data_IF_655544952541
#
_entry.id   IF_655544952541
#
_cell.length_a   1.000
_cell.length_b   1.000
_cell.length_c   1.000
_cell.angle_alpha   90.00
_cell.angle_beta   90.00
_cell.angle_gamma   90.00
#
_symmetry.space_group_name_H-M   'P 1'
#
loop_
_entity.id
_entity.type
_entity.pdbx_description
1 polymer ?
#
# COMPACT_ATOMS: atom_id res chain seq x y z
N UNK A 1 -19.66 42.17 1.77
CA UNK A 1 -20.48 41.65 0.83
C UNK A 1 -20.15 40.22 0.39
N UNK A 2 -18.98 39.74 0.66
CA UNK A 2 -18.37 38.82 0.24
C UNK A 2 -19.16 37.52 1.04
N UNK A 3 -19.13 37.55 2.02
CA UNK A 3 -19.73 36.63 2.92
C UNK A 3 -20.84 36.24 2.99
N UNK A 4 -22.17 36.63 2.18
CA UNK A 4 -23.21 36.28 2.50
C UNK A 4 -23.45 35.43 0.77
N UNK A 5 -22.92 35.61 -0.13
CA UNK A 5 -22.62 34.85 -1.47
C UNK A 5 -22.20 33.59 -0.89
N UNK A 6 -21.32 33.48 -0.15
CA UNK A 6 -20.42 32.21 0.59
C UNK A 6 -21.54 31.44 1.09
N UNK A 7 -22.43 32.00 2.14
CA UNK A 7 -23.61 31.25 2.77
C UNK A 7 -24.92 30.87 2.32
N UNK A 8 -25.01 31.10 0.72
CA UNK A 8 -26.04 31.45 -0.33
C UNK A 8 -25.66 29.84 -1.24
N UNK A 9 -23.84 29.84 -1.55
CA UNK A 9 -23.31 28.35 -2.12
C UNK A 9 -23.71 27.26 -1.05
N UNK A 10 -23.26 27.87 0.05
CA UNK A 10 -23.10 26.42 1.10
C UNK A 10 -24.19 25.68 1.46
N UNK A 11 -25.85 26.21 1.33
CA UNK A 11 -26.66 25.38 0.93
C UNK A 11 -27.25 24.73 -0.25
N UNK A 12 -26.60 25.29 -1.13
CA UNK A 12 -27.28 24.46 -2.46
C UNK A 12 -25.70 23.25 -2.89
N UNK A 13 -24.61 23.12 -2.61
CA UNK A 13 -23.55 22.89 -2.58
C UNK A 13 -22.88 21.98 -1.61
N UNK A 14 -23.32 20.52 -1.44
CA UNK A 14 -21.92 20.03 -0.41
C UNK A 14 -20.92 19.37 -0.90
N UNK A 15 -20.36 20.88 -0.62
CA UNK A 15 -18.52 20.99 -0.47
C UNK A 15 -17.78 20.82 0.78
N UNK A 16 -17.20 19.85 1.62
CA UNK A 16 -16.66 19.87 2.55
C UNK A 16 -15.53 19.93 2.24
N UNK A 17 -14.57 21.23 3.03
CA UNK A 17 -13.38 20.69 3.34
C UNK A 17 -12.37 21.09 2.66
N UNK A 18 -11.69 22.74 2.48
CA UNK A 18 -10.64 23.35 2.07
C UNK A 18 -10.33 24.82 2.44
N UNK A 19 -10.47 25.29 3.60
CA UNK A 19 -9.65 26.49 4.20
C UNK A 19 -8.55 26.00 5.40
N UNK A 20 -9.00 25.08 6.22
CA UNK A 20 -8.00 24.24 7.16
C UNK A 20 -6.20 24.22 6.41
N UNK A 21 -6.33 24.21 5.02
CA UNK A 21 -5.07 24.07 3.80
C UNK A 21 -4.08 25.16 3.88
N UNK A 22 -4.80 26.38 3.77
CA UNK A 22 -3.98 27.85 3.82
C UNK A 22 -2.83 27.93 4.79
N UNK A 23 -2.90 27.32 5.97
CA UNK A 23 -1.45 27.48 6.77
C UNK A 23 -0.23 26.97 6.97
N UNK A 24 -0.61 25.06 6.23
CA UNK A 24 0.32 24.68 6.32
C UNK A 24 1.48 24.13 5.08
N UNK A 25 1.64 25.09 4.69
CA UNK A 25 2.35 25.11 3.00
C UNK A 25 3.50 26.36 3.75
N UNK A 26 3.89 26.48 4.94
CA UNK A 26 5.16 27.51 5.44
C UNK A 26 5.80 26.53 5.70
N UNK A 27 5.51 25.25 6.25
CA UNK A 27 6.97 24.22 7.11
C UNK A 27 7.81 23.22 6.48
N UNK A 28 8.93 23.08 6.16
CA UNK A 28 9.70 21.96 5.96
C UNK A 28 9.76 20.60 6.85
N UNK A 29 9.95 19.64 5.46
CA UNK A 29 9.64 18.32 6.11
C UNK A 29 9.87 17.63 7.68
N UNK A 30 10.80 18.69 8.22
CA UNK A 30 11.80 18.40 9.14
C UNK A 30 10.79 18.96 10.56
N UNK A 31 9.33 19.57 10.14
CA UNK A 31 8.65 20.29 11.44
C UNK A 31 7.08 19.53 11.51
N UNK A 32 7.12 18.15 11.02
CA UNK A 32 6.17 17.39 11.51
C UNK A 32 6.45 17.07 12.72
N UNK A 33 6.10 18.24 13.84
CA UNK A 33 5.77 17.95 15.33
C UNK A 33 4.51 16.89 15.42
N UNK A 34 4.72 15.78 15.87
CA UNK A 34 3.43 15.16 16.66
C UNK A 34 2.33 14.89 15.99
N UNK A 35 2.76 14.55 14.64
CA UNK A 35 1.16 13.43 14.05
C UNK A 35 2.18 12.48 13.95
N UNK A 36 0.94 11.87 15.16
CA UNK A 36 0.83 10.27 15.78
C UNK A 36 0.29 9.38 14.57
N UNK A 37 1.44 9.02 13.50
CA UNK A 37 1.57 8.45 12.34
C UNK A 37 2.99 7.72 12.71
N UNK A 38 2.80 6.99 13.16
CA UNK A 38 3.96 5.48 13.82
C UNK A 38 3.63 4.81 14.15
N UNK A 39 4.18 2.89 14.75
CA UNK A 39 4.18 2.47 15.04
C UNK A 39 4.38 2.96 16.30
N UNK A 40 3.63 2.74 17.63
CA UNK A 40 4.17 3.26 19.24
C UNK A 40 5.42 2.39 19.81
N UNK A 41 6.54 2.92 20.70
CA UNK A 41 7.55 2.72 20.71
C UNK A 41 7.12 1.26 21.62
N UNK A 42 6.15 1.37 22.83
CA UNK A 42 5.79 0.11 23.26
C UNK A 42 5.07 -1.00 22.82
N UNK A 43 5.13 -0.64 20.61
CA UNK A 43 4.54 -1.56 20.32
C UNK A 43 5.65 -2.35 18.93
N UNK A 44 5.35 -3.47 19.03
CA UNK A 44 6.10 -4.72 18.17
C UNK A 44 5.42 -5.11 17.11
N UNK A 45 5.95 -4.81 16.28
CA UNK A 45 5.36 -5.30 14.67
C UNK A 45 5.91 -7.32 15.27
N UNK A 46 5.26 -8.43 14.03
CA UNK A 46 6.33 -9.10 13.16
C UNK A 46 7.40 -9.05 12.66
N UNK A 47 7.48 -7.81 11.63
CA UNK A 47 9.17 -7.74 11.93
C UNK A 47 10.29 -7.45 12.85
N UNK A 48 9.59 -6.69 13.50
CA UNK A 48 10.49 -6.78 14.97
C UNK A 48 10.67 -7.63 16.21
N UNK A 49 9.50 -8.90 15.58
CA UNK A 49 9.57 -10.30 16.65
C UNK A 49 10.18 -11.11 16.08
N UNK A 50 11.22 -10.83 14.24
CA UNK A 50 11.57 -12.06 13.82
C UNK A 50 12.78 -11.84 12.70
N UNK A 51 13.89 -12.84 12.26
CA UNK A 51 14.88 -12.29 11.64
C UNK A 51 14.21 -11.73 10.43
N UNK A 52 13.84 -10.54 10.47
CA UNK A 52 12.73 -9.69 9.23
C UNK A 52 13.76 -9.13 8.14
N UNK A 53 13.15 -9.32 6.91
CA UNK A 53 13.75 -8.10 5.87
C UNK A 53 12.45 -7.36 5.38
N UNK A 54 12.63 -6.06 5.73
CA UNK A 54 11.54 -5.35 4.88
C UNK A 54 12.00 -4.68 3.74
N UNK A 55 10.91 -4.61 3.02
CA UNK A 55 10.91 -4.29 1.26
C UNK A 55 10.02 -2.97 1.20
N UNK A 56 10.30 -1.88 1.14
CA UNK A 56 9.55 -0.31 0.78
C UNK A 56 8.15 -1.04 1.64
N UNK A 57 8.35 -0.85 2.69
CA UNK A 57 7.46 -1.58 3.64
C UNK A 57 6.95 -0.33 4.77
N UNK A 58 5.43 0.32 4.80
CA UNK A 58 5.61 1.10 5.83
C UNK A 58 6.02 1.62 7.16
N UNK A 59 6.64 2.44 7.70
CA UNK A 59 7.28 2.93 8.85
C UNK A 59 9.23 2.11 8.91
N UNK A 60 9.04 0.82 8.19
CA UNK A 60 10.22 0.39 8.32
C UNK A 60 11.23 0.98 7.09
N UNK A 61 11.10 1.35 5.72
CA UNK A 61 11.83 1.34 4.95
C UNK A 61 11.26 1.66 4.06
N UNK A 62 9.82 2.63 4.02
CA UNK A 62 9.35 3.04 2.57
C UNK A 62 10.14 4.50 2.14
N UNK A 63 10.24 4.94 0.74
CA UNK A 63 10.71 5.68 0.20
C UNK A 63 9.37 6.81 0.28
N UNK A 64 8.42 6.94 0.66
CA UNK A 64 7.35 7.48 0.69
C UNK A 64 7.62 8.46 -1.10
N UNK A 65 7.77 8.02 -2.08
CA UNK A 65 7.34 8.48 -3.59
C UNK A 65 6.40 8.51 -3.90
N UNK A 66 5.52 7.83 -3.66
CA UNK A 66 3.77 7.71 -3.58
C UNK A 66 3.32 8.69 -3.26
N UNK A 67 3.36 9.79 -2.01
CA UNK A 67 3.06 10.33 -1.27
C UNK A 67 3.41 11.57 -2.21
N UNK A 68 4.61 12.02 -2.19
CA UNK A 68 5.44 13.28 -3.69
C UNK A 68 4.85 13.27 -4.53
N UNK A 69 4.27 11.57 -5.01
CA UNK A 69 3.74 11.97 -6.66
C UNK A 69 1.83 12.77 -6.23
N UNK A 70 1.34 11.93 -5.23
CA UNK A 70 -0.30 12.80 -4.84
C UNK A 70 -0.22 14.19 -4.32
N UNK A 71 1.39 14.83 -3.87
CA UNK A 71 1.23 16.30 -3.28
C UNK A 71 1.29 17.17 -4.56
N UNK A 72 2.25 16.51 -5.20
CA UNK A 72 2.23 17.24 -6.68
C UNK A 72 0.94 17.55 -7.41
N UNK A 73 0.23 16.39 -7.45
CA UNK A 73 -0.91 15.77 -8.00
C UNK A 73 -2.51 16.63 -7.41
N UNK A 74 -2.03 16.95 -6.14
CA UNK A 74 -3.14 17.72 -5.20
C UNK A 74 -2.50 19.46 -5.46
N UNK A 75 -1.31 19.56 -5.77
CA UNK A 75 -1.10 21.19 -5.80
C UNK A 75 -1.05 21.42 -7.00
N UNK A 76 -1.66 20.37 -8.31
CA UNK A 76 -2.05 21.19 -9.80
C UNK A 76 -1.09 21.08 -10.57
N UNK A 77 0.38 20.66 -9.87
CA UNK A 77 1.64 20.53 -10.71
C UNK A 77 1.83 19.58 -11.88
N UNK A 78 0.93 18.47 -11.79
CA UNK A 78 0.59 17.29 -12.56
C UNK A 78 -0.80 17.19 -13.32
N UNK A 79 -0.95 16.79 -13.96
CA UNK A 79 -2.65 16.48 -14.85
C UNK A 79 -2.74 15.10 -14.02
N UNK A 80 -4.15 14.57 -14.39
CA UNK A 80 -4.28 13.39 -14.38
C UNK A 80 -3.35 12.14 -14.88
N UNK A 81 -3.29 12.50 -16.52
CA UNK A 81 -2.23 11.47 -17.41
C UNK A 81 -0.80 11.48 -16.79
N UNK A 82 -0.21 12.59 -16.23
CA UNK A 82 1.20 12.81 -16.19
C UNK A 82 1.13 11.99 -14.40
N UNK A 83 0.15 12.43 -13.82
CA UNK A 83 0.13 11.37 -12.40
C UNK A 83 -0.05 9.48 -12.41
N UNK A 84 -0.83 9.17 -13.59
CA UNK A 84 -1.20 7.70 -13.86
C UNK A 84 0.41 7.02 -14.08
N UNK A 85 0.88 8.50 -15.18
CA UNK A 85 1.89 7.45 -15.63
C UNK A 85 2.90 7.49 -15.03
N UNK A 86 3.21 8.55 -13.65
CA UNK A 86 4.23 8.77 -12.44
C UNK A 86 4.33 7.32 -11.90
N UNK A 87 2.59 7.07 -11.81
CA UNK A 87 2.94 5.84 -10.74
C UNK A 87 3.04 4.94 -11.30
N UNK A 88 2.85 4.63 -12.72
CA UNK A 88 3.19 3.35 -13.58
C UNK A 88 4.51 3.58 -13.36
N UNK A 89 5.45 4.33 -13.75
CA UNK A 89 6.49 4.36 -13.69
C UNK A 89 7.32 3.38 -12.28
N UNK A 90 6.54 3.78 -11.13
CA UNK A 90 7.25 3.97 -9.81
C UNK A 90 7.00 2.32 -9.47
N UNK A 91 5.40 1.47 -10.11
CA UNK A 91 5.41 0.76 -9.93
C UNK A 91 6.47 -0.39 -10.52
N UNK A 92 6.82 -0.48 -11.87
CA UNK A 92 8.16 -0.77 -12.47
C UNK A 92 9.30 -1.23 -11.80
N UNK A 93 9.64 0.13 -11.33
CA UNK A 93 10.54 0.46 -10.43
C UNK A 93 10.76 -0.70 -9.36
N UNK A 94 9.49 -0.48 -8.23
CA UNK A 94 9.23 -1.13 -7.13
C UNK A 94 9.24 -2.95 -7.56
N UNK A 95 8.28 -3.25 -8.33
CA UNK A 95 8.56 -4.52 -8.93
C UNK A 95 9.83 -5.17 -9.33
N UNK A 96 11.30 -4.50 -10.05
CA UNK A 96 11.79 -4.59 -10.07
C UNK A 96 12.98 -4.63 -8.58
N UNK A 97 12.49 -4.27 -7.91
CA UNK A 97 13.20 -3.66 -6.54
C UNK A 97 12.83 -5.14 -5.77
N UNK A 98 11.72 -5.18 -5.49
CA UNK A 98 11.55 -6.30 -5.23
C UNK A 98 11.99 -7.78 -5.27
N UNK A 99 11.58 -8.00 -6.76
CA UNK A 99 12.68 -8.94 -7.39
C UNK A 99 14.44 -9.16 -7.37
N UNK A 100 14.52 -8.04 -7.02
CA UNK A 100 16.24 -8.22 -6.99
C UNK A 100 16.64 -8.13 -5.69
N UNK A 101 16.31 -7.80 -4.40
CA UNK A 101 16.06 -7.78 -3.05
C UNK A 101 15.56 -9.47 -2.61
N UNK A 102 14.69 -9.69 -3.11
CA UNK A 102 14.40 -11.37 -2.82
C UNK A 102 15.54 -12.32 -3.49
N UNK A 103 16.37 -11.92 -4.52
CA UNK A 103 17.61 -12.88 -4.69
C UNK A 103 18.68 -12.69 -3.88
N UNK A 104 18.69 -11.23 -3.20
CA UNK A 104 19.76 -11.59 -2.16
C UNK A 104 19.40 -12.25 -0.63
N UNK A 105 18.47 -12.88 -0.20
CA UNK A 105 17.58 -13.72 1.10
C UNK A 105 18.30 -14.40 1.05
N UNK A 106 18.87 -14.80 2.13
CA UNK A 106 19.81 -15.69 2.82
C UNK A 106 19.06 -16.31 3.59
N UNK A 107 19.15 -16.08 5.33
CA UNK A 107 18.58 -16.27 5.64
C UNK A 107 18.12 -15.82 7.23
N UNK A 108 16.85 -14.65 6.57
CA UNK A 108 15.40 -14.16 6.85
C UNK A 108 14.26 -15.04 7.17
N UNK A 109 14.10 -14.91 8.53
CA UNK A 109 12.55 -15.67 8.83
C UNK A 109 11.64 -14.76 8.00
N UNK A 110 11.46 -13.91 7.88
CA UNK A 110 10.07 -13.49 7.47
C UNK A 110 10.73 -12.31 6.39
N UNK A 111 10.34 -12.20 5.37
CA UNK A 111 10.50 -11.00 4.49
C UNK A 111 9.01 -10.58 3.66
N UNK A 112 9.01 -9.24 3.73
CA UNK A 112 8.13 -8.79 3.69
C UNK A 112 7.78 -7.54 3.05
N UNK A 113 7.31 -7.32 2.06
CA UNK A 113 7.46 -6.34 0.49
C UNK A 113 6.04 -5.93 0.46
N UNK A 114 5.81 -4.47 0.47
CA UNK A 114 4.99 -3.88 0.32
C UNK A 114 4.40 -2.97 -1.04
N UNK A 115 3.27 -3.24 -1.43
CA UNK A 115 3.22 -2.49 -2.69
C UNK A 115 1.63 -1.98 -2.92
N UNK A 116 1.47 -0.28 -2.45
CA UNK A 116 0.02 0.16 -2.80
C UNK A 116 -0.58 0.65 -4.21
N UNK A 117 0.06 -0.06 -5.07
CA UNK A 117 -0.31 0.03 -6.72
C UNK A 117 -1.13 -0.36 -7.01
N UNK A 118 -1.92 -1.29 -6.74
CA UNK A 118 -3.72 -1.55 -6.73
C UNK A 118 -4.16 -0.61 -6.48
N UNK A 119 -4.25 -0.08 -5.19
CA UNK A 119 -4.88 0.73 -4.76
C UNK A 119 -4.93 2.12 -5.88
N UNK A 120 -3.47 2.74 -5.66
CA UNK A 120 -3.50 4.22 -6.50
C UNK A 120 -4.24 3.98 -7.76
N UNK A 121 -3.95 3.12 -8.39
CA UNK A 121 -3.85 3.31 -9.69
C UNK A 121 -5.52 2.89 -9.85
N UNK A 122 -6.26 2.34 -9.27
CA UNK A 122 -7.52 2.27 -9.26
C UNK A 122 -8.67 3.59 -9.01
N UNK A 123 -7.51 4.07 -8.26
CA UNK A 123 -8.34 5.75 -7.95
C UNK A 123 -8.16 6.37 -9.33
N UNK A 124 -6.85 6.52 -9.86
CA UNK A 124 -6.67 7.42 -10.96
C UNK A 124 -7.50 6.59 -12.48
N UNK A 125 -7.72 5.09 -12.08
CA UNK A 125 -7.87 4.69 -13.68
C UNK A 125 -9.65 4.13 -13.28
N UNK A 126 -9.86 3.98 -12.31
CA UNK A 126 -11.85 2.88 -12.41
C UNK A 126 -12.37 3.59 -13.22
N UNK A 127 -12.72 4.95 -13.76
CA UNK A 127 -13.75 4.69 -15.13
C UNK A 127 -12.78 4.22 -16.12
N UNK A 128 -11.67 3.24 -16.35
CA UNK A 128 -11.18 2.86 -17.70
C UNK A 128 -10.65 1.14 -17.21
N UNK A 129 -11.79 0.51 -17.17
CA UNK A 129 -12.04 -1.25 -16.53
C UNK A 129 -10.59 -1.91 -17.48
N UNK A 130 -10.36 -1.71 -18.53
CA UNK A 130 -9.59 -2.09 -19.64
C UNK A 130 -8.39 -1.78 -18.70
N UNK A 131 -7.91 -0.82 -18.56
CA UNK A 131 -6.63 -0.49 -17.89
C UNK A 131 -6.49 -1.05 -16.72
N UNK A 132 -7.49 -0.98 -16.02
CA UNK A 132 -7.40 -2.41 -14.98
C UNK A 132 -6.52 -3.58 -14.56
N UNK A 133 -7.97 -4.24 -15.55
CA UNK A 133 -7.97 -5.77 -15.98
C UNK A 133 -6.29 -5.32 -16.44
N UNK A 134 -5.46 -4.71 -17.29
CA UNK A 134 -4.46 -5.19 -17.93
C UNK A 134 -3.47 -5.18 -16.62
N UNK A 135 -3.68 -4.25 -15.76
CA UNK A 135 -2.67 -4.26 -14.14
C UNK A 135 -3.00 -5.00 -13.25
N UNK A 136 -4.19 -5.89 -13.38
CA UNK A 136 -4.18 -7.06 -13.08
C UNK A 136 -3.43 -8.72 -13.29
N UNK A 137 -3.51 -8.06 -14.54
CA UNK A 137 -3.26 -9.46 -15.87
C UNK A 137 -1.31 -9.46 -15.07
N UNK A 138 -1.03 -7.93 -15.12
CA UNK A 138 0.41 -7.65 -15.26
C UNK A 138 1.00 -8.40 -13.72
N UNK A 139 0.33 -7.55 -12.73
CA UNK A 139 0.31 -8.29 -11.42
C UNK A 139 0.03 -9.76 -10.97
N UNK A 140 -0.92 -10.44 -11.54
CA UNK A 140 -0.75 -12.07 -11.75
C UNK A 140 0.63 -12.39 -12.42
N UNK A 141 1.16 -12.13 -13.24
CA UNK A 141 2.40 -12.58 -14.06
C UNK A 141 3.96 -12.21 -13.55
N UNK A 142 3.91 -10.86 -12.97
CA UNK A 142 5.22 -10.71 -11.54
C UNK A 142 4.42 -11.77 -10.21
N UNK A 143 3.09 -11.82 -9.71
CA UNK A 143 3.23 -12.42 -8.80
C UNK A 143 4.15 -14.13 -8.91
N UNK A 144 3.66 -14.66 -10.28
CA UNK A 144 3.84 -16.14 -10.73
C UNK A 144 5.31 -15.82 -10.94
N UNK A 145 5.91 -14.71 -11.44
CA UNK A 145 7.62 -14.55 -11.70
C UNK A 145 8.53 -14.97 -10.00
N UNK A 146 7.84 -14.30 -9.24
CA UNK A 146 8.38 -14.26 -7.69
C UNK A 146 7.80 -15.37 -6.99
N UNK A 147 6.86 -16.11 -6.99
CA UNK A 147 6.71 -17.18 -6.42
C UNK A 147 7.89 -18.49 -7.12
N UNK A 148 8.16 -18.38 -8.37
CA UNK A 148 8.99 -19.02 -9.21
C UNK A 148 10.63 -19.24 -7.99
N UNK A 149 10.75 -17.82 -7.56
CA UNK A 149 12.56 -17.29 -7.21
C UNK A 149 12.32 -17.96 -5.43
N UNK A 150 11.37 -18.48 -5.12
CA UNK A 150 11.00 -18.36 -3.92
C UNK A 150 10.85 -20.41 -3.73
N UNK A 151 11.63 -20.87 -2.51
CA UNK A 151 11.56 -22.18 -2.80
C UNK A 151 9.88 -22.48 -2.04
N UNK A 152 9.74 -24.27 -2.59
CA UNK A 152 8.27 -24.73 -2.50
C UNK A 152 7.92 -24.54 -0.97
N UNK A 153 9.06 -24.85 -0.27
CA UNK A 153 8.38 -25.35 1.21
C UNK A 153 8.64 -23.52 2.27
N UNK A 154 8.62 -22.37 1.37
CA UNK A 154 8.34 -21.38 2.13
C UNK A 154 7.33 -20.88 2.10
N UNK A 155 6.92 -20.37 2.82
CA UNK A 155 5.15 -20.08 2.90
C UNK A 155 4.91 -18.44 2.52
N UNK A 156 4.55 -18.20 1.31
CA UNK A 156 4.19 -17.76 -0.02
C UNK A 156 2.96 -16.84 0.70
N UNK A 157 2.87 -15.86 1.16
CA UNK A 157 1.05 -15.17 1.52
C UNK A 157 1.18 -13.84 0.47
N UNK A 158 0.01 -13.66 -0.08
CA UNK A 158 -0.59 -12.26 -0.32
C UNK A 158 -1.64 -12.19 0.13
N UNK A 159 -1.50 -10.44 0.96
CA UNK A 159 -2.54 -10.04 1.41
C UNK A 159 -2.95 -8.68 0.89
N UNK A 160 -4.24 -8.12 1.09
CA UNK A 160 -4.82 -7.11 0.58
C UNK A 160 -5.67 -6.83 1.97
N UNK A 161 -5.41 -5.78 2.59
CA UNK A 161 -6.30 -5.17 3.76
C UNK A 161 -7.38 -4.51 3.29
N UNK A 162 -8.08 -4.18 2.43
CA UNK A 162 -9.13 -4.41 1.58
C UNK A 162 -9.17 -4.00 -0.04
N UNK A 163 -10.33 -3.55 -0.57
CA UNK A 163 -10.53 -4.13 -1.95
C UNK A 163 -11.38 -2.47 -2.21
N UNK A 164 -11.65 -2.94 -3.71
CA UNK A 164 -11.89 -1.37 -4.47
C UNK A 164 -13.24 -1.76 -5.45
N UNK A 165 -14.18 -0.46 -5.19
CA UNK A 165 -15.51 -0.85 -6.05
C UNK A 165 -15.48 -0.13 -6.99
N UNK A 166 -15.49 -0.55 -8.33
CA UNK A 166 -15.14 0.50 -9.80
C UNK A 166 -16.06 0.84 -9.93
N UNK A 167 -17.66 0.43 -9.37
CA UNK A 167 -19.04 1.46 -10.11
C UNK A 167 -18.77 2.84 -8.72
N UNK A 168 -18.35 2.61 -7.82
CA UNK A 168 -18.52 3.97 -7.12
C UNK A 168 -17.31 4.53 -6.84
N UNK A 169 -15.89 3.98 -7.27
CA UNK A 169 -14.93 4.77 -7.53
C UNK A 169 -14.18 5.16 -6.01
N UNK A 170 -14.43 3.49 -4.62
CA UNK A 170 -14.30 4.21 -3.15
C UNK A 170 -13.80 2.75 -2.96
N UNK A 171 -13.23 2.66 -1.71
CA UNK A 171 -12.78 0.74 -1.34
C UNK A 171 -13.94 0.56 -0.93
N UNK A 172 -13.83 -1.29 -0.93
CA UNK A 172 -14.38 -1.99 -0.36
C UNK A 172 -13.97 -2.49 1.10
N UNK A 173 -14.93 -2.85 1.76
CA UNK A 173 -14.60 -3.21 3.24
C UNK A 173 -14.00 -5.00 3.01
N UNK A 174 -14.24 -5.32 2.08
CA UNK A 174 -13.21 -6.48 1.48
C UNK A 174 -11.79 -6.59 1.60
N UNK A 175 -11.03 -7.29 2.10
CA UNK A 175 -9.92 -7.79 2.12
C UNK A 175 -9.52 -9.08 0.92
N UNK A 176 -8.32 -9.71 0.77
CA UNK A 176 -8.41 -10.89 0.12
C UNK A 176 -6.86 -11.46 0.51
N UNK A 177 -6.57 -12.62 0.52
CA UNK A 177 -5.38 -13.10 1.06
C UNK A 177 -5.23 -14.79 0.00
N UNK A 178 -4.01 -14.51 -0.54
CA UNK A 178 -3.64 -16.05 -1.37
C UNK A 178 -2.43 -16.93 -0.09
N UNK A 179 -2.03 -17.66 -0.15
CA UNK A 179 -1.24 -18.58 0.36
C UNK A 179 -0.75 -19.51 -0.82
N UNK A 180 0.54 -20.60 -0.66
CA UNK A 180 0.96 -21.39 -1.11
C UNK A 180 0.60 -22.76 -0.44
N UNK A 181 0.17 -22.67 1.26
CA UNK A 181 0.03 -23.31 1.57
C UNK A 181 -1.58 -23.17 2.59
N UNK A 182 -2.37 -24.44 2.87
CA UNK A 182 -3.35 -24.19 3.48
C UNK A 182 -3.17 -23.44 4.78
N UNK A 183 -3.95 -22.15 5.27
CA UNK A 183 -3.70 -21.26 6.58
C UNK A 183 -5.01 -22.36 7.79
N UNK A 184 -4.47 -22.66 8.87
CA UNK A 184 -5.57 -23.29 9.97
C UNK A 184 -5.01 -22.61 11.44
N UNK A 185 -6.10 -22.14 11.57
CA UNK A 185 -7.60 -21.59 11.23
C UNK A 185 -7.41 -20.91 9.78
N UNK A 186 -8.29 -20.22 9.45
CA UNK A 186 -8.56 -19.79 8.12
C UNK A 186 -8.65 -18.04 8.18
N UNK A 187 -7.38 -17.38 8.35
CA UNK A 187 -7.97 -16.19 8.86
C UNK A 187 -9.20 -15.61 8.41
N UNK A 188 -9.56 -14.32 9.53
CA UNK A 188 -11.03 -13.91 9.10
C UNK A 188 -11.23 -12.11 8.84
N UNK A 189 -9.90 -11.79 9.85
CA UNK A 189 -9.47 -10.60 10.24
C UNK A 189 -8.81 -10.60 10.10
N UNK A 190 -8.18 -8.58 9.04
CA UNK A 190 -6.19 -8.66 9.24
C UNK A 190 -5.23 -8.65 10.08
N UNK A 191 -5.26 -8.68 11.16
CA UNK A 191 -5.05 -9.01 12.51
C UNK A 191 -4.65 -10.29 12.93
N UNK A 192 -5.60 -11.32 11.89
CA UNK A 192 -5.04 -12.55 12.16
C UNK A 192 -4.16 -13.14 11.63
N UNK A 193 -3.30 -12.40 10.48
CA UNK A 193 -2.00 -12.63 9.75
C UNK A 193 -0.90 -12.14 10.71
N UNK A 194 -0.93 -11.61 11.86
CA UNK A 194 -0.26 -11.37 12.76
C UNK A 194 0.70 -12.93 13.34
N UNK A 195 -0.56 -13.53 13.96
CA UNK A 195 -0.04 -14.84 14.51
C UNK A 195 0.33 -15.62 13.88
N UNK A 196 -0.80 -15.87 12.73
CA UNK A 196 -0.06 -16.61 11.65
C UNK A 196 1.39 -16.60 11.37
N UNK A 197 1.71 -15.11 10.49
CA UNK A 197 3.39 -14.92 10.59
C UNK A 197 4.32 -15.72 11.79
N UNK A 198 4.25 -15.06 12.88
CA UNK A 198 4.89 -15.26 13.61
C UNK A 198 4.93 -17.06 14.35
N UNK A 199 3.66 -17.62 13.85
CA UNK A 199 3.87 -19.29 13.83
C UNK A 199 4.56 -19.99 13.34
N UNK A 200 4.48 -19.56 12.14
CA UNK A 200 5.54 -19.89 10.79
C UNK A 200 6.68 -19.28 11.53
N UNK A 201 6.95 -18.19 10.77
CA UNK A 201 8.18 -17.81 11.15
C UNK A 201 9.16 -18.67 12.66
N UNK A 202 8.14 -19.48 13.40
CA UNK A 202 8.71 -19.73 14.44
C UNK A 202 8.96 -21.53 14.60
N UNK A 203 8.10 -21.78 13.08
CA UNK A 203 8.31 -23.44 13.30
C UNK A 203 9.43 -24.08 13.23
N UNK A 204 9.79 -25.39 13.64
CA UNK A 204 11.13 -25.84 13.61
C UNK A 204 11.07 -26.84 11.64
N UNK A 205 12.26 -26.37 11.20
CA UNK A 205 11.95 -26.96 9.73
C UNK A 205 11.55 -28.48 9.91
N UNK A 206 10.20 -28.45 9.47
CA UNK A 206 9.92 -29.80 8.99
C UNK A 206 10.01 -30.56 7.61
N UNK A 207 11.12 -31.46 8.28
CA UNK A 207 11.96 -32.67 7.38
C UNK A 207 10.83 -33.03 6.54
#
# INVERSE_FOLDING_TARGET
MFLRSLKFLRKHIQLSLGLGRKVLHAMPVKWWGGLEYGIPSSQKTFLDLTKSKAINAPFYGNDCYSFIIMQRFNAGELSLQQTAEAYQKLYMERKNLILREVEKIRDEDVVFAFMHFPDILQHFLFTKPVKIKKHYFDLNNYVRTLKRKIDADVTFLIVSDHGFDLKTGTHSEHGFYSCNKHLDPKPEQITDFFKIIINESNAPNRT
#
